data_IF_508250168216
#
_entry.id   IF_508250168216
#
_cell.length_a   1.000
_cell.length_b   1.000
_cell.length_c   1.000
_cell.angle_alpha   90.00
_cell.angle_beta   90.00
_cell.angle_gamma   90.00
#
_symmetry.space_group_name_H-M   'P 1'
#
loop_
_entity.id
_entity.type
_entity.pdbx_description
1 polymer ?
#
# COMPACT_ATOMS: atom_id res chain seq x y z
N UNK A 1 15.27 -1.07 1.94
CA UNK A 1 15.49 -2.08 1.10
C UNK A 1 16.69 -2.75 1.85
N UNK A 2 16.89 -3.86 1.56
CA UNK A 2 17.80 -4.60 2.21
C UNK A 2 19.03 -4.70 2.03
N UNK A 3 19.93 -3.49 0.85
CA UNK A 3 21.85 -4.05 0.66
C UNK A 3 21.61 -2.46 0.81
N UNK A 4 23.05 -1.89 0.68
CA UNK A 4 23.67 -1.14 1.32
C UNK A 4 23.95 -0.72 -0.30
N UNK A 5 23.66 0.30 -0.35
CA UNK A 5 24.11 1.80 -1.69
C UNK A 5 24.27 2.73 -1.58
N UNK A 6 24.98 3.14 -1.95
CA UNK A 6 25.75 4.56 -2.24
C UNK A 6 25.16 4.95 -3.37
N UNK A 7 25.42 6.65 -3.36
CA UNK A 7 24.95 7.19 -4.71
C UNK A 7 25.49 9.13 -4.28
N UNK A 8 26.35 9.62 -5.71
CA UNK A 8 27.26 10.79 -5.04
C UNK A 8 27.83 11.14 -4.40
N UNK A 9 28.31 12.02 -3.62
CA UNK A 9 29.61 12.36 -3.11
C UNK A 9 29.16 12.19 -1.74
N UNK A 10 30.14 11.58 -1.24
CA UNK A 10 30.43 11.56 0.32
C UNK A 10 31.83 11.56 1.18
N UNK A 11 31.75 11.97 2.16
CA UNK A 11 32.78 12.19 3.20
C UNK A 11 33.80 10.77 3.45
N UNK A 12 34.92 10.21 3.86
CA UNK A 12 35.84 8.76 4.32
C UNK A 12 35.00 8.38 5.38
N UNK A 13 34.01 9.14 5.92
CA UNK A 13 33.58 8.17 7.07
C UNK A 13 32.45 9.16 7.64
N UNK A 14 31.55 8.60 8.19
CA UNK A 14 30.13 9.31 9.21
C UNK A 14 30.63 10.35 9.91
N UNK A 15 30.22 11.19 9.98
CA UNK A 15 29.77 12.52 11.35
C UNK A 15 31.09 13.07 11.15
N UNK A 16 32.03 13.24 10.31
CA UNK A 16 33.04 14.56 9.96
C UNK A 16 32.55 15.46 9.18
N UNK A 17 33.99 16.31 8.99
CA UNK A 17 33.81 17.75 8.13
C UNK A 17 33.92 17.04 6.63
N UNK A 18 32.21 17.46 5.99
CA UNK A 18 32.34 17.32 4.62
C UNK A 18 31.80 18.81 4.04
N UNK A 19 32.68 19.08 3.15
CA UNK A 19 32.68 20.51 2.52
C UNK A 19 32.32 20.59 1.57
N UNK A 20 31.67 21.74 0.81
CA UNK A 20 31.14 21.99 -1.02
C UNK A 20 32.56 22.62 -0.84
N UNK A 21 32.14 23.09 -2.32
CA UNK A 21 33.81 24.21 -3.25
C UNK A 21 33.87 25.25 -2.64
N UNK A 22 32.74 26.24 -2.15
CA UNK A 22 33.11 27.26 -1.49
C UNK A 22 33.28 27.43 -0.40
N UNK A 23 33.86 25.78 0.32
CA UNK A 23 34.24 25.96 2.05
C UNK A 23 33.32 25.79 2.86
N UNK A 24 31.51 26.25 2.37
CA UNK A 24 30.75 25.30 3.78
C UNK A 24 30.13 24.17 3.99
N UNK A 25 29.96 23.77 4.91
CA UNK A 25 29.64 22.39 4.94
C UNK A 25 28.08 21.79 4.83
N UNK A 26 28.59 20.95 3.88
CA UNK A 26 27.25 19.99 3.73
C UNK A 26 26.44 19.38 5.07
N UNK A 27 24.97 19.59 5.10
CA UNK A 27 24.54 19.17 5.64
C UNK A 27 24.04 17.63 6.37
N UNK A 28 24.55 17.05 6.97
CA UNK A 28 24.51 15.83 7.23
C UNK A 28 23.09 15.11 7.71
N UNK A 29 22.27 14.81 7.39
CA UNK A 29 20.98 14.02 7.91
C UNK A 29 21.11 11.94 8.08
N UNK A 30 20.50 11.59 9.32
CA UNK A 30 20.74 10.32 9.49
C UNK A 30 19.10 9.90 9.53
N UNK A 31 18.77 9.82 7.95
CA UNK A 31 17.53 9.46 7.52
C UNK A 31 17.17 7.86 7.86
N UNK A 32 16.20 7.61 9.28
CA UNK A 32 16.23 6.75 9.97
C UNK A 32 15.01 6.50 10.27
N UNK A 33 14.44 4.73 10.46
CA UNK A 33 13.46 4.48 10.92
C UNK A 33 13.47 3.50 12.39
N UNK A 34 12.18 3.35 12.88
CA UNK A 34 12.67 3.12 14.29
C UNK A 34 13.44 3.34 15.66
N UNK A 35 13.67 4.53 15.45
CA UNK A 35 14.15 4.73 16.62
C UNK A 35 15.81 5.13 16.71
N UNK A 36 16.39 4.51 15.51
CA UNK A 36 17.82 4.02 15.46
C UNK A 36 18.08 2.35 15.53
N UNK A 37 17.03 1.85 15.77
CA UNK A 37 17.41 0.26 15.53
C UNK A 37 17.27 -0.17 14.50
N UNK A 38 16.11 0.58 13.48
CA UNK A 38 16.26 -0.28 11.76
C UNK A 38 16.95 0.79 10.73
N UNK A 39 17.09 0.16 9.74
CA UNK A 39 17.34 0.77 8.82
C UNK A 39 17.89 2.17 8.85
N UNK A 40 19.07 2.40 8.22
CA UNK A 40 19.28 4.05 7.96
C UNK A 40 19.88 4.13 6.24
N UNK A 41 19.68 5.50 6.24
CA UNK A 41 20.38 6.48 5.10
C UNK A 41 21.08 7.70 5.85
N UNK A 42 22.33 7.51 5.18
CA UNK A 42 22.73 8.79 5.74
C UNK A 42 22.84 9.99 4.56
N UNK A 43 22.20 10.69 4.59
CA UNK A 43 21.73 11.94 3.38
C UNK A 43 23.12 13.11 3.32
N UNK A 44 23.77 14.21 2.64
CA UNK A 44 24.31 15.08 2.60
C UNK A 44 23.67 16.09 1.85
N UNK A 45 23.24 17.61 2.60
CA UNK A 45 22.13 18.11 1.69
C UNK A 45 22.97 19.78 1.66
N UNK A 46 22.93 19.94 0.89
CA UNK A 46 23.40 21.75 0.58
C UNK A 46 22.80 22.19 1.09
N UNK A 47 21.65 22.60 1.77
CA UNK A 47 20.88 23.01 2.96
C UNK A 47 20.74 22.40 4.46
N UNK A 48 20.43 23.10 5.14
CA UNK A 48 20.19 22.29 6.43
C UNK A 48 18.31 21.82 6.05
N UNK A 49 18.48 20.56 6.17
CA UNK A 49 16.76 20.03 5.96
C UNK A 49 15.65 20.19 6.85
N UNK A 50 15.71 21.21 7.75
CA UNK A 50 15.47 21.65 9.10
C UNK A 50 14.94 23.50 8.77
N UNK A 51 15.07 23.74 7.57
CA UNK A 51 15.46 25.58 7.77
C UNK A 51 13.83 25.49 6.59
N UNK A 52 12.75 25.82 7.27
CA UNK A 52 11.60 25.98 6.67
C UNK A 52 11.04 27.03 6.96
N UNK A 53 10.59 27.86 5.95
CA UNK A 53 10.17 29.70 6.18
C UNK A 53 8.30 29.67 6.48
N UNK A 54 7.85 28.59 6.37
CA UNK A 54 6.14 28.56 6.61
C UNK A 54 5.73 27.13 6.62
N UNK A 55 4.15 27.13 7.25
CA UNK A 55 4.21 25.85 7.38
C UNK A 55 2.10 26.13 7.85
N UNK A 56 1.16 25.22 7.29
CA UNK A 56 -0.41 25.77 7.20
C UNK A 56 -1.27 23.69 7.32
N UNK A 57 -1.51 24.25 8.08
CA UNK A 57 -2.77 22.86 7.59
C UNK A 57 -3.41 22.82 6.40
N UNK A 58 -3.22 21.81 5.26
CA UNK A 58 -4.18 21.75 4.17
C UNK A 58 -5.72 21.22 4.26
N UNK A 59 -5.91 20.22 4.35
CA UNK A 59 -6.62 18.80 4.47
C UNK A 59 -6.61 17.71 5.25
N UNK A 60 -8.11 17.53 5.61
CA UNK A 60 -8.09 16.18 6.23
C UNK A 60 -8.27 14.91 4.99
N UNK A 61 -7.57 14.09 5.52
CA UNK A 61 -6.92 13.04 4.75
C UNK A 61 -7.33 11.63 5.40
N UNK A 62 -8.06 11.76 6.17
CA UNK A 62 -8.82 10.57 6.61
C UNK A 62 -9.82 9.78 6.09
N UNK A 63 -9.98 8.86 5.46
CA UNK A 63 -11.12 7.84 4.87
C UNK A 63 -12.76 7.87 5.78
N UNK A 64 -13.51 8.15 4.86
CA UNK A 64 -14.48 7.87 5.55
C UNK A 64 -15.57 5.93 5.25
N UNK A 65 -15.24 5.56 6.38
CA UNK A 65 -15.43 3.95 5.65
C UNK A 65 -17.18 3.43 6.39
N UNK A 66 -17.82 3.16 5.34
CA UNK A 66 -18.97 2.61 5.13
C UNK A 66 -19.32 1.23 5.03
N UNK A 67 -20.63 1.17 5.58
CA UNK A 67 -21.13 -0.47 5.57
C UNK A 67 -19.93 -1.36 6.44
N UNK A 68 -19.60 -0.56 7.76
CA UNK A 68 -18.42 -1.71 8.52
C UNK A 68 -18.88 -2.67 9.29
N UNK A 69 -20.36 -3.14 8.72
CA UNK A 69 -21.37 -3.99 9.45
C UNK A 69 -21.92 -4.85 8.53
N UNK A 70 -21.42 -4.98 7.34
CA UNK A 70 -22.14 -5.31 5.91
C UNK A 70 -20.68 -6.54 5.87
N UNK A 71 -20.54 -7.92 5.74
CA UNK A 71 -19.54 -9.16 5.19
C UNK A 71 -20.67 -9.25 3.97
N UNK A 72 -19.84 -9.34 2.66
CA UNK A 72 -20.02 -9.62 1.64
C UNK A 72 -19.00 -9.45 0.48
N UNK A 73 -18.98 -10.44 -0.23
CA UNK A 73 -18.04 -9.75 -1.92
C UNK A 73 -17.93 -8.79 -2.33
N UNK A 74 -17.04 -8.66 -2.70
CA UNK A 74 -17.58 -6.81 -3.90
C UNK A 74 -16.80 -7.21 -4.90
N UNK A 75 -16.62 -6.69 -6.03
CA UNK A 75 -16.30 -6.45 -7.23
C UNK A 75 -16.41 -5.02 -7.64
N UNK A 76 -15.55 -3.98 -7.43
CA UNK A 76 -14.93 -2.65 -7.72
C UNK A 76 -14.55 -2.74 -8.94
N UNK A 77 -15.34 -1.81 -9.61
CA UNK A 77 -15.32 -1.65 -11.30
C UNK A 77 -14.62 -0.18 -11.40
N UNK A 78 -12.93 0.14 -11.65
CA UNK A 78 -12.73 0.99 -11.45
C UNK A 78 -12.12 1.43 -12.91
N UNK A 79 -12.40 0.76 -13.98
CA UNK A 79 -12.30 1.03 -15.23
C UNK A 79 -13.08 2.17 -16.10
N UNK A 80 -14.43 2.66 -15.49
CA UNK A 80 -14.71 3.46 -15.69
C UNK A 80 -14.57 5.01 -14.96
N UNK A 81 -13.47 5.19 -14.28
CA UNK A 81 -13.06 5.93 -13.21
C UNK A 81 -12.29 6.92 -14.40
N UNK A 82 -13.00 8.49 -14.18
CA UNK A 82 -12.14 9.51 -14.77
C UNK A 82 -11.03 10.42 -14.17
N UNK A 83 -10.07 10.40 -15.29
CA UNK A 83 -9.07 11.45 -14.58
C UNK A 83 -9.75 12.38 -13.74
N UNK A 84 -8.92 12.59 -12.36
CA UNK A 84 -8.58 13.82 -11.78
C UNK A 84 -8.08 14.01 -10.76
N UNK A 85 -7.61 15.28 -10.25
CA UNK A 85 -6.34 15.79 -9.32
C UNK A 85 -5.18 15.19 -9.78
N UNK A 86 -4.00 15.47 -8.83
CA UNK A 86 -2.45 14.83 -9.28
C UNK A 86 -2.30 13.26 -8.58
N UNK A 87 -1.53 12.69 -8.90
CA UNK A 87 -0.84 11.67 -8.29
C UNK A 87 -0.93 11.47 -6.78
N UNK A 88 -1.19 12.67 -5.86
CA UNK A 88 -1.63 12.60 -4.43
C UNK A 88 -3.12 13.10 -4.36
N UNK A 89 -3.71 13.78 -4.81
CA UNK A 89 -4.99 14.74 -4.59
C UNK A 89 -6.35 13.70 -5.67
N UNK A 90 -5.71 13.09 -6.51
CA UNK A 90 -6.30 12.44 -7.32
C UNK A 90 -6.59 10.98 -6.77
N UNK A 91 -5.40 10.74 -5.81
CA UNK A 91 -5.96 9.03 -5.18
C UNK A 91 -7.31 8.84 -4.69
N UNK A 92 -8.32 7.80 -5.23
CA UNK A 92 -9.37 7.66 -4.16
C UNK A 92 -9.18 6.20 -3.51
N UNK A 93 -9.26 6.57 -2.38
CA UNK A 93 -9.12 4.89 -1.42
C UNK A 93 -10.62 4.43 -1.51
N UNK A 94 -10.47 2.81 -1.54
CA UNK A 94 -11.49 2.20 -2.25
C UNK A 94 -11.75 0.77 -0.96
N UNK A 95 -10.65 0.93 -0.23
CA UNK A 95 -10.68 -0.04 0.94
C UNK A 95 -9.42 0.48 2.04
N UNK A 96 -10.08 0.14 3.31
CA UNK A 96 -8.82 0.53 4.55
C UNK A 96 -9.38 -0.04 5.43
N UNK A 97 -7.94 -0.22 6.77
CA UNK A 97 -7.90 -0.64 8.09
C UNK A 97 -7.30 0.27 8.67
N UNK A 98 -6.41 -0.53 10.16
CA UNK A 98 -5.56 0.58 10.72
C UNK A 98 -4.02 0.26 10.25
N UNK A 99 -3.84 -1.03 9.32
CA UNK A 99 -2.50 -1.65 8.69
C UNK A 99 -2.76 -0.93 7.30
N UNK A 100 -3.21 -0.63 6.17
CA UNK A 100 -3.16 -0.28 4.99
C UNK A 100 -4.34 0.30 4.62
N UNK A 101 -4.45 1.27 3.77
CA UNK A 101 -5.24 1.74 3.04
C UNK A 101 -5.21 1.90 1.21
N UNK A 102 -5.83 1.09 0.23
CA UNK A 102 -5.70 1.46 -0.49
C UNK A 102 -6.59 1.38 -1.76
N UNK A 103 -5.93 1.81 -3.04
CA UNK A 103 -7.15 2.55 -4.04
C UNK A 103 -6.89 2.65 -5.43
N UNK A 104 -7.03 3.31 -5.70
CA UNK A 104 -6.74 3.78 -7.50
C UNK A 104 -6.94 5.37 -7.82
N UNK A 105 -5.55 5.60 -8.79
CA UNK A 105 -5.49 6.65 -8.75
C UNK A 105 -5.62 6.84 -10.59
N UNK A 106 -6.18 7.99 -11.21
CA UNK A 106 -6.31 8.05 -12.64
C UNK A 106 -6.06 9.53 -12.43
N UNK A 107 -4.61 10.46 -12.02
CA UNK A 107 -4.08 11.42 -12.79
C UNK A 107 -5.21 12.62 -13.78
N UNK A 108 -5.52 13.49 -13.65
CA UNK A 108 -5.69 14.18 -14.47
C UNK A 108 -4.45 15.64 -14.79
N UNK A 109 -3.62 15.81 -13.55
CA UNK A 109 -3.08 17.44 -13.59
C UNK A 109 -1.76 16.53 -12.68
N UNK A 110 -0.58 17.35 -13.20
CA UNK A 110 0.53 17.35 -12.63
C UNK A 110 0.92 17.42 -11.29
N UNK A 111 2.04 17.05 -10.48
CA UNK A 111 2.09 17.83 -9.29
C UNK A 111 2.88 18.65 -9.88
N UNK A 112 2.38 19.89 -8.69
CA UNK A 112 3.32 21.38 -8.70
C UNK A 112 3.67 21.37 -7.47
N UNK A 113 3.94 20.52 -6.39
CA UNK A 113 4.29 20.86 -5.19
C UNK A 113 5.63 19.28 -5.15
N UNK A 114 6.00 19.06 -4.19
CA UNK A 114 6.71 18.06 -3.75
C UNK A 114 5.96 17.44 -2.25
N UNK A 115 5.75 16.07 -2.71
CA UNK A 115 5.64 15.62 -1.24
C UNK A 115 6.03 14.38 -0.34
N UNK A 116 5.93 14.01 0.88
CA UNK A 116 6.32 13.31 1.44
C UNK A 116 4.72 12.77 3.02
N UNK A 117 4.71 11.28 2.83
CA UNK A 117 3.96 10.86 4.12
C UNK A 117 4.90 10.10 4.81
N UNK A 118 4.06 9.85 6.33
CA UNK A 118 5.06 9.46 7.29
C UNK A 118 4.52 7.68 7.45
N UNK A 119 4.34 7.39 5.81
CA UNK A 119 4.18 5.96 5.56
C UNK A 119 4.53 5.53 4.82
N UNK A 120 4.74 4.21 4.18
CA UNK A 120 5.28 3.34 2.94
C UNK A 120 4.22 3.81 2.07
N UNK A 121 4.61 3.69 0.85
CA UNK A 121 3.63 3.84 -0.51
C UNK A 121 4.42 2.81 -1.48
N UNK A 122 3.42 1.86 -1.60
CA UNK A 122 3.67 0.98 -3.14
C UNK A 122 2.73 1.65 -3.80
N UNK A 123 3.09 1.99 -4.99
CA UNK A 123 1.83 2.19 -6.15
C UNK A 123 2.27 1.27 -7.59
N UNK A 124 1.51 0.73 -8.15
CA UNK A 124 1.50 -0.38 -9.12
C UNK A 124 1.24 0.56 -10.15
N UNK A 125 1.87 1.02 -11.51
CA UNK A 125 1.52 1.32 -12.67
C UNK A 125 0.96 0.74 -13.63
N UNK A 126 -0.30 1.16 -13.23
CA UNK A 126 -1.28 0.09 -14.58
C UNK A 126 -1.23 0.37 -16.18
N UNK A 127 -1.22 2.09 -16.44
CA UNK A 127 -1.12 3.00 -17.35
C UNK A 127 -0.40 4.04 -16.91
N UNK A 128 0.74 4.11 -18.21
CA UNK A 128 1.58 5.05 -18.37
C UNK A 128 2.68 5.64 -17.93
N UNK A 129 3.47 6.47 -17.83
CA UNK A 129 5.28 6.06 -17.64
C UNK A 129 5.33 7.93 -17.08
N UNK A 130 6.80 7.44 -16.61
CA UNK A 130 7.27 8.73 -16.29
C UNK A 130 8.45 9.21 -15.16
N UNK A 131 8.73 9.67 -14.41
CA UNK A 131 10.23 9.83 -13.19
C UNK A 131 9.12 10.38 -12.28
N UNK A 132 10.00 9.19 -11.19
CA UNK A 132 9.88 9.87 -9.59
C UNK A 132 11.24 10.68 -9.43
N UNK A 133 10.72 11.62 -9.14
CA UNK A 133 12.12 12.52 -8.29
C UNK A 133 12.13 12.50 -7.01
N UNK A 134 13.07 12.38 -6.35
CA UNK A 134 13.36 11.79 -5.02
C UNK A 134 14.46 12.85 -4.81
N UNK A 135 14.59 12.82 -3.19
CA UNK A 135 15.91 13.49 -2.74
C UNK A 135 16.70 12.28 -2.72
N UNK A 136 16.89 11.04 -2.81
CA UNK A 136 18.01 10.31 -3.50
C UNK A 136 17.99 10.07 -4.66
N UNK A 137 17.46 10.69 -5.60
CA UNK A 137 17.41 10.85 -7.10
C UNK A 137 16.53 10.73 -7.94
N UNK A 138 16.34 10.16 -9.37
CA UNK A 138 15.29 10.38 -10.37
C UNK A 138 15.27 8.67 -10.31
N UNK A 139 13.91 7.99 -10.53
CA UNK A 139 13.37 6.55 -10.89
C UNK A 139 12.60 6.92 -11.89
N UNK A 140 13.18 6.26 -13.28
CA UNK A 140 11.87 6.25 -14.34
C UNK A 140 11.24 5.47 -14.38
N UNK A 141 9.98 5.66 -14.80
CA UNK A 141 8.58 4.57 -14.40
C UNK A 141 8.31 4.22 -15.65
N UNK A 142 7.68 2.87 -16.14
CA UNK A 142 6.24 2.82 -16.92
C UNK A 142 5.44 1.89 -16.60
N UNK A 143 4.94 0.91 -17.62
CA UNK A 143 3.68 0.61 -17.54
C UNK A 143 4.33 -1.20 -16.24
N UNK A 144 3.04 -1.31 -15.24
CA UNK A 144 3.50 -2.89 -15.13
C UNK A 144 4.73 -2.37 -13.38
N UNK A 145 5.60 -1.30 -13.22
CA UNK A 145 6.18 -1.05 -12.34
C UNK A 145 5.50 -0.88 -11.21
N UNK A 146 6.06 -1.51 -10.01
CA UNK A 146 5.81 -0.96 -8.59
C UNK A 146 7.08 -0.30 -8.45
N UNK A 147 6.55 0.98 -7.86
CA UNK A 147 7.22 2.25 -7.10
C UNK A 147 7.11 1.80 -5.29
N UNK A 148 8.03 1.64 -4.67
CA UNK A 148 8.39 1.40 -3.54
C UNK A 148 8.89 2.42 -2.68
N UNK A 149 7.64 3.54 -1.88
CA UNK A 149 8.51 4.85 -1.59
C UNK A 149 8.36 4.89 0.09
N UNK A 150 9.72 4.83 0.72
CA UNK A 150 9.83 4.59 2.14
C UNK A 150 9.85 6.08 2.52
N UNK A 151 8.56 5.80 3.90
CA UNK A 151 8.23 6.97 4.71
C UNK A 151 9.06 7.75 4.67
N UNK A 152 8.89 9.25 4.99
CA UNK A 152 9.67 10.48 4.76
C UNK A 152 10.28 10.74 3.87
N UNK A 153 10.55 9.52 2.20
CA UNK A 153 11.30 10.37 1.26
C UNK A 153 10.22 11.63 0.61
N UNK A 154 11.32 13.10 0.56
CA UNK A 154 10.64 14.01 -0.58
C UNK A 154 10.46 13.30 -1.74
N UNK A 155 9.39 13.07 -2.16
CA UNK A 155 9.23 13.69 -3.63
C UNK A 155 8.49 13.96 -4.63
N UNK A 156 8.73 14.18 -5.99
CA UNK A 156 7.60 14.57 -6.99
C UNK A 156 7.13 13.58 -8.05
N UNK A 157 6.18 13.08 -8.19
CA UNK A 157 5.95 12.05 -9.17
C UNK A 157 5.18 12.17 -10.69
N UNK A 158 5.94 12.73 -11.81
CA UNK A 158 5.97 13.45 -12.32
C UNK A 158 5.61 12.53 -13.99
N UNK A 159 3.94 12.21 -13.74
CA UNK A 159 3.90 11.27 -15.34
C UNK A 159 4.17 12.22 -16.79
N UNK A 160 4.71 11.21 -17.80
CA UNK A 160 4.67 12.09 -19.39
C UNK A 160 2.97 12.07 -19.45
N UNK A 161 2.20 12.74 -20.02
CA UNK A 161 1.07 12.95 -21.01
C UNK A 161 0.91 11.70 -22.11
N UNK A 162 -0.15 11.32 -22.07
CA UNK A 162 -0.34 10.04 -22.38
C UNK A 162 -0.96 10.17 -24.00
N UNK A 163 -0.36 9.73 -24.62
CA UNK A 163 -0.79 10.28 -26.41
C UNK A 163 -2.28 10.04 -26.73
N UNK A 164 -2.89 10.43 -27.68
CA UNK A 164 -3.99 10.64 -28.50
C UNK A 164 -4.42 9.30 -28.35
N UNK A 165 -3.97 8.15 -28.58
CA UNK A 165 -4.20 6.61 -28.75
C UNK A 165 -3.71 5.64 -27.19
N UNK A 166 -3.61 6.40 -26.10
CA UNK A 166 -3.12 5.46 -25.04
C UNK A 166 -3.91 6.16 -24.32
N UNK A 167 -4.25 4.67 -23.08
CA UNK A 167 -4.96 5.13 -22.02
C UNK A 167 -4.70 6.05 -21.22
N UNK A 168 -5.62 6.65 -20.16
CA UNK A 168 -5.15 7.63 -19.16
C UNK A 168 -4.39 7.25 -18.15
N UNK A 169 -3.33 7.69 -17.60
CA UNK A 169 -2.08 7.35 -16.54
C UNK A 169 -3.00 6.99 -15.55
N UNK A 170 -2.97 5.53 -15.16
CA UNK A 170 -3.69 4.71 -13.85
C UNK A 170 -2.43 4.40 -12.92
N UNK A 171 -2.78 4.23 -11.78
CA UNK A 171 -2.01 3.11 -11.01
C UNK A 171 -3.19 2.95 -9.59
N UNK A 172 -2.72 1.79 -9.03
CA UNK A 172 -3.28 1.17 -7.53
C UNK A 172 -2.23 1.82 -6.44
N UNK A 173 -2.37 2.03 -5.49
CA UNK A 173 -1.71 2.67 -4.69
C UNK A 173 -2.39 1.49 -3.21
N UNK A 174 -1.28 1.02 -2.49
CA UNK A 174 -1.32 0.72 -0.93
C UNK A 174 -0.28 1.38 -0.06
N UNK A 175 -0.71 2.17 1.18
CA UNK A 175 -0.32 3.16 1.93
C UNK A 175 -0.23 2.14 2.96
N UNK A 176 1.08 1.73 3.60
CA UNK A 176 1.36 1.13 4.99
C UNK A 176 1.08 2.32 6.35
N UNK A 177 0.18 2.90 6.75
CA UNK A 177 -0.89 2.98 7.82
C UNK A 177 -0.96 2.94 8.84
N UNK A 178 0.01 1.99 9.18
CA UNK A 178 0.53 1.54 10.21
C UNK A 178 1.82 1.59 10.80
N UNK A 179 2.48 2.42 9.71
CA UNK A 179 4.05 3.16 9.47
C UNK A 179 5.01 2.05 9.73
N UNK A 180 4.34 0.87 9.17
CA UNK A 180 5.68 -0.41 9.24
C UNK A 180 6.49 -0.05 7.18
N UNK A 181 7.53 -0.44 7.28
CA UNK A 181 8.08 -0.42 5.72
C UNK A 181 7.69 -1.83 4.87
N UNK A 182 7.55 -1.47 4.04
CA UNK A 182 6.80 -2.25 2.73
C UNK A 182 7.87 -2.70 2.19
N UNK A 183 8.74 -4.47 2.54
CA UNK A 183 9.80 -5.20 2.35
C UNK A 183 9.66 -6.13 1.74
N UNK A 184 10.75 -7.06 0.76
CA UNK A 184 10.88 -8.06 0.32
C UNK A 184 10.44 -8.91 1.61
N UNK A 185 9.36 -10.43 1.05
CA UNK A 185 9.48 -11.46 2.24
C UNK A 185 10.51 -12.17 2.59
N UNK A 186 10.36 -12.10 4.27
CA UNK A 186 11.96 -12.64 4.88
C UNK A 186 12.22 -14.29 4.44
N UNK A 187 11.22 -14.67 3.79
CA UNK A 187 10.96 -15.90 2.93
C UNK A 187 12.03 -16.02 2.28
N UNK A 188 12.32 -15.05 1.30
CA UNK A 188 13.48 -15.01 0.06
C UNK A 188 14.18 -13.84 0.69
N UNK A 189 14.42 -13.64 1.45
CA UNK A 189 16.12 -12.87 2.59
C UNK A 189 16.95 -14.17 3.73
N UNK A 190 17.76 -13.95 2.97
CA UNK A 190 19.16 -14.31 3.84
C UNK A 190 19.36 -13.71 5.43
N UNK A 191 18.72 -14.73 6.19
CA UNK A 191 18.77 -14.03 7.77
C UNK A 191 20.21 -13.27 7.96
N UNK A 192 21.13 -13.82 7.27
CA UNK A 192 22.47 -13.62 8.08
C UNK A 192 23.10 -12.67 7.31
N UNK A 193 22.77 -11.81 5.71
CA UNK A 193 23.20 -10.86 5.03
C UNK A 193 21.93 -10.29 4.30
N UNK A 194 20.65 -10.47 4.58
CA UNK A 194 19.55 -9.75 4.28
C UNK A 194 19.59 -9.97 2.06
N UNK A 195 20.53 -10.76 1.66
CA UNK A 195 20.53 -10.80 0.28
C UNK A 195 19.12 -11.73 -0.05
N UNK A 196 19.16 -11.51 -1.15
CA UNK A 196 18.18 -12.47 -1.68
C UNK A 196 18.39 -13.82 -1.68
N UNK A 197 17.73 -14.90 -2.16
CA UNK A 197 17.66 -16.47 -1.74
C UNK A 197 17.71 -16.60 -3.19
N UNK A 198 18.88 -17.96 -3.45
CA UNK A 198 18.32 -18.17 -5.20
C UNK A 198 17.36 -18.94 -5.87
N UNK A 199 16.38 -18.97 -4.25
CA UNK A 199 14.62 -19.46 -4.94
C UNK A 199 14.10 -17.97 -4.95
N UNK A 200 14.14 -16.87 -4.40
CA UNK A 200 13.44 -15.72 -4.56
C UNK A 200 13.03 -15.68 -6.02
N UNK A 201 11.74 -15.68 -6.27
CA UNK A 201 11.24 -14.87 -7.55
C UNK A 201 11.83 -13.51 -7.85
N UNK A 202 12.54 -12.92 -7.80
CA UNK A 202 13.15 -11.71 -7.63
C UNK A 202 14.68 -11.33 -7.12
N UNK A 203 15.14 -10.69 -7.91
CA UNK A 203 16.40 -10.62 -6.96
C UNK A 203 17.25 -8.96 -7.21
N UNK A 204 18.41 -8.74 -6.38
CA UNK A 204 18.96 -7.52 -6.85
C UNK A 204 19.30 -6.51 -7.77
N UNK A 205 18.74 -7.23 -8.94
CA UNK A 205 18.97 -6.86 -9.94
C UNK A 205 17.67 -6.31 -11.09
N UNK A 206 16.69 -7.00 -10.31
CA UNK A 206 15.57 -6.55 -10.87
C UNK A 206 15.23 -5.38 -10.71
N UNK A 207 16.34 -4.77 -9.63
CA UNK A 207 15.51 -3.55 -8.82
C UNK A 207 15.91 -2.44 -9.29
N UNK A 208 15.61 -1.32 -9.80
CA UNK A 208 15.76 -0.49 -10.40
C UNK A 208 15.64 0.66 -9.26
N UNK A 209 17.27 1.39 -9.30
CA UNK A 209 17.16 1.93 -7.90
C UNK A 209 17.93 3.60 -8.14
N UNK A 210 17.59 4.46 -7.68
CA UNK A 210 17.90 6.36 -8.03
C UNK A 210 18.55 6.54 -8.87
N UNK A 211 18.48 7.14 -9.80
CA UNK A 211 19.74 7.60 -10.62
C UNK A 211 19.95 9.43 -10.96
N UNK A 212 20.55 9.64 -11.61
CA UNK A 212 21.12 11.27 -12.10
C UNK A 212 19.64 12.06 -12.99
N UNK A 213 19.04 12.78 -12.73
CA UNK A 213 19.58 14.24 -11.52
C UNK A 213 19.28 13.91 -10.02
N UNK A 214 20.48 13.94 -9.40
CA UNK A 214 20.08 13.05 -7.91
C UNK A 214 20.05 14.62 -7.23
N UNK A 215 20.50 15.96 -7.48
CA UNK A 215 20.99 17.04 -6.78
C UNK A 215 20.29 18.86 -7.58
N UNK A 216 19.31 19.01 -6.89
CA UNK A 216 19.01 20.54 -6.99
C UNK A 216 19.45 21.71 -6.31
N UNK A 217 20.24 22.78 -6.73
CA UNK A 217 20.58 24.00 -6.12
C UNK A 217 19.73 25.25 -6.33
N UNK A 218 18.53 25.06 -6.97
CA UNK A 218 17.78 25.85 -7.07
C UNK A 218 17.37 27.15 -5.39
N UNK A 219 17.24 28.21 -5.84
CA UNK A 219 16.56 29.21 -4.75
C UNK A 219 15.13 29.63 -5.34
N UNK A 220 14.39 29.40 -4.00
CA UNK A 220 13.20 30.22 -4.12
C UNK A 220 11.87 29.12 -3.51
N UNK A 221 10.30 29.57 -3.24
CA UNK A 221 9.57 29.35 -2.77
C UNK A 221 9.14 27.88 -3.04
N UNK A 222 9.43 26.69 -2.58
CA UNK A 222 9.16 25.32 -2.93
C UNK A 222 8.41 24.80 -1.52
N UNK A 223 6.79 24.91 -2.20
CA UNK A 223 5.78 23.65 -1.46
C UNK A 223 6.36 22.46 -1.25
N UNK A 224 6.30 22.24 -0.20
CA UNK A 224 6.46 19.95 0.39
C UNK A 224 5.49 19.88 1.47
N UNK A 225 4.58 19.31 0.61
CA UNK A 225 2.93 19.00 1.16
C UNK A 225 3.36 17.73 2.31
N UNK A 226 3.18 17.19 3.16
CA UNK A 226 2.98 16.37 4.68
C UNK A 226 2.04 15.83 4.95
N UNK A 227 1.60 14.13 4.44
CA UNK A 227 0.78 13.47 5.33
C UNK A 227 1.17 12.99 6.18
N UNK A 228 0.78 13.07 7.58
CA UNK A 228 0.62 13.35 8.89
C UNK A 228 -0.18 13.01 9.84
N UNK A 229 -0.34 12.41 10.63
CA UNK A 229 -1.69 12.26 12.07
C UNK A 229 -2.95 12.92 11.47
N UNK A 230 -3.14 11.89 10.31
CA UNK A 230 -4.43 12.01 9.66
C UNK A 230 -4.86 13.05 8.60
N UNK A 231 -3.70 14.12 8.66
CA UNK A 231 -3.90 15.45 7.74
C UNK A 231 -2.73 15.76 6.64
N UNK A 232 -2.94 16.50 5.66
CA UNK A 232 -2.12 16.99 4.78
C UNK A 232 -1.53 18.12 5.21
N UNK A 233 -0.35 18.60 5.40
CA UNK A 233 0.19 20.11 6.08
C UNK A 233 1.23 20.32 4.78
N UNK A 234 0.83 21.75 4.24
CA UNK A 234 2.19 22.65 3.62
C UNK A 234 2.98 23.23 4.43
N UNK A 235 4.25 22.92 4.17
CA UNK A 235 5.13 23.53 4.83
C UNK A 235 6.46 23.87 3.67
N UNK A 236 6.73 25.41 3.64
CA UNK A 236 7.12 26.22 2.21
C UNK A 236 8.73 26.19 2.69
N UNK A 237 10.01 25.67 2.06
CA UNK A 237 11.37 25.62 1.44
C UNK A 237 11.46 27.14 1.00
N UNK A 238 12.94 27.56 1.25
CA UNK A 238 13.70 28.74 0.39
C UNK A 238 14.73 28.01 -0.57
N UNK A 239 14.42 26.94 -0.76
CA UNK A 239 15.39 26.15 -1.78
C UNK A 239 14.51 24.58 -2.51
N UNK A 240 15.25 24.43 -3.66
CA UNK A 240 14.53 23.26 -3.92
C UNK A 240 14.51 21.88 -2.85
N UNK A 241 13.66 21.13 -2.65
CA UNK A 241 13.70 20.07 -1.07
C UNK A 241 14.32 18.43 -1.70
N UNK A 242 15.09 18.67 -2.64
CA UNK A 242 15.84 17.36 -3.75
C UNK A 242 17.12 18.47 -3.55
N UNK A 243 18.08 18.71 -2.68
CA UNK A 243 19.55 19.41 -2.60
C UNK A 243 20.49 18.31 -2.04
N UNK A 244 20.01 17.36 -2.15
CA UNK A 244 21.10 15.66 -1.49
C UNK A 244 21.82 16.12 -2.28
N UNK A 245 23.48 16.18 -2.28
CA UNK A 245 24.83 15.91 -2.74
C UNK A 245 25.34 14.24 -3.28
N UNK A 246 24.80 13.77 -2.04
CA UNK A 246 25.44 12.08 -2.02
C UNK A 246 24.33 11.51 -0.73
N UNK A 247 24.40 10.20 -0.66
CA UNK A 247 23.45 9.56 0.57
C UNK A 247 24.41 7.80 0.28
N UNK A 248 24.25 7.74 1.54
CA UNK A 248 24.63 5.71 1.62
C UNK A 248 23.57 4.93 2.42
N UNK A 249 23.20 3.66 2.37
CA UNK A 249 22.47 2.77 3.78
C UNK A 249 21.30 2.33 2.95
N UNK A 250 20.07 2.07 3.53
CA UNK A 250 19.55 1.28 3.15
C UNK A 250 17.75 1.24 3.28
N UNK A 251 17.69 2.71 3.29
CA UNK A 251 16.30 3.29 3.22
C UNK A 251 16.41 3.97 2.04
N UNK A 252 15.94 3.67 0.85
CA UNK A 252 15.39 4.58 -0.09
C UNK A 252 14.81 3.78 -1.23
N UNK A 253 14.23 4.63 -2.16
CA UNK A 253 13.11 4.09 -3.26
C UNK A 253 13.62 3.27 -4.40
N UNK A 254 12.87 2.64 -4.70
CA UNK A 254 13.33 1.68 -5.97
C UNK A 254 11.72 1.58 -7.24
N UNK A 255 12.18 1.42 -7.79
CA UNK A 255 11.47 0.74 -8.78
C UNK A 255 11.39 -1.30 -9.16
N UNK A 256 10.40 -2.13 -9.19
CA UNK A 256 10.45 -2.59 -9.41
C UNK A 256 9.41 -3.39 -10.52
N UNK A 257 9.74 -4.31 -11.77
CA UNK A 257 8.95 -4.29 -12.86
C UNK A 257 8.22 -5.77 -12.48
N UNK A 258 6.97 -6.00 -12.39
CA UNK A 258 6.19 -7.34 -12.04
C UNK A 258 6.19 -8.19 -13.60
N UNK A 259 7.03 -7.98 -14.74
CA UNK A 259 7.49 -8.61 -15.99
C UNK A 259 8.38 -9.49 -15.51
N UNK A 260 9.28 -8.58 -14.46
CA UNK A 260 10.73 -9.61 -14.28
C UNK A 260 10.64 -10.53 -12.97
N UNK A 261 8.91 -10.70 -12.59
CA UNK A 261 8.42 -11.77 -11.24
C UNK A 261 8.60 -13.31 -12.45
N UNK A 262 9.37 -13.59 -11.50
CA UNK A 262 9.40 -15.22 -11.55
C UNK A 262 8.87 -16.34 -11.55
N UNK A 263 7.71 -16.71 -11.75
CA UNK A 263 6.77 -17.07 -10.62
C UNK A 263 7.38 -18.81 -10.55
N UNK A 264 7.10 -19.13 -9.16
CA UNK A 264 7.08 -20.35 -8.77
C UNK A 264 6.28 -21.32 -9.48
N UNK A 265 6.29 -22.40 -10.20
CA UNK A 265 5.15 -23.18 -10.45
C UNK A 265 5.56 -24.85 -9.83
N UNK A 266 4.51 -25.45 -9.53
CA UNK A 266 4.76 -26.97 -8.77
C UNK A 266 3.96 -27.87 -9.69
N UNK A 267 4.03 -28.88 -9.09
CA UNK A 267 3.61 -30.64 -9.52
C UNK A 267 1.88 -30.07 -9.48
N UNK A 268 1.68 -29.63 -8.54
CA UNK A 268 0.18 -29.34 -8.05
C UNK A 268 0.27 -28.15 -7.55
N UNK A 269 -1.07 -27.49 -7.67
CA UNK A 269 -1.62 -26.03 -7.37
C UNK A 269 -0.46 -25.52 -6.31
N UNK A 270 0.21 -24.47 -6.35
CA UNK A 270 0.82 -23.73 -5.16
C UNK A 270 0.22 -22.71 -4.85
N UNK A 271 -0.06 -22.52 -3.39
CA UNK A 271 -0.83 -21.61 -2.54
C UNK A 271 -0.10 -19.95 -2.63
N UNK A 272 -1.00 -19.25 -2.40
CA UNK A 272 -0.69 -17.69 -2.86
C UNK A 272 0.33 -17.15 -2.28
N UNK A 273 0.99 -17.21 -1.54
CA UNK A 273 2.44 -17.46 -0.96
C UNK A 273 3.55 -17.24 -1.84
N UNK A 274 3.54 -18.22 -2.56
CA UNK A 274 4.63 -18.45 -3.55
C UNK A 274 4.53 -17.13 -4.93
N UNK A 275 3.24 -16.46 -4.87
CA UNK A 275 3.09 -15.34 -5.61
C UNK A 275 3.81 -13.97 -4.83
N UNK A 276 4.10 -14.11 -3.57
CA UNK A 276 4.18 -12.69 -2.66
C UNK A 276 5.29 -11.89 -3.26
N UNK A 277 5.55 -10.78 -3.03
CA UNK A 277 6.36 -9.74 -3.91
C UNK A 277 6.04 -8.84 -2.89
N UNK A 278 5.69 -8.27 -1.71
CA UNK A 278 6.22 -7.77 -1.22
C UNK A 278 5.30 -8.06 0.77
N UNK A 279 5.61 -7.60 1.58
CA UNK A 279 5.16 -7.70 2.65
C UNK A 279 5.13 -6.33 3.59
N UNK A 280 4.18 -5.97 4.82
CA UNK A 280 4.69 -4.79 6.17
C UNK A 280 3.59 -5.97 7.13
N UNK A 281 3.89 -5.08 7.81
CA UNK A 281 2.81 -5.64 9.04
C UNK A 281 1.68 -5.57 8.68
N UNK A 282 0.83 -7.02 9.21
CA UNK A 282 -0.09 -7.19 8.48
C UNK A 282 -1.09 -7.47 7.21
N UNK A 283 0.33 -6.79 6.42
CA UNK A 283 -0.44 -7.59 4.99
C UNK A 283 0.56 -7.51 3.99
N UNK A 284 0.04 -8.61 3.18
CA UNK A 284 1.12 -9.20 1.78
C UNK A 284 0.57 -8.78 0.45
N UNK A 285 1.79 -8.26 -0.12
CA UNK A 285 1.39 -7.80 -1.64
C UNK A 285 2.08 -8.98 -2.71
N UNK A 286 0.55 -9.28 -3.42
CA UNK A 286 1.36 -10.60 -4.35
C UNK A 286 0.79 -9.96 -6.14
N UNK A 287 1.91 -10.53 -6.46
CA UNK A 287 2.17 -10.96 -8.26
C UNK A 287 1.96 -12.41 -8.81
N UNK A 288 -0.01 -11.86 -9.01
CA UNK A 288 -0.11 -13.24 -10.15
C UNK A 288 0.39 -12.91 -11.50
N UNK A 289 1.37 -13.30 -11.94
CA UNK A 289 2.32 -13.37 -13.31
C UNK A 289 1.46 -14.71 -14.42
N UNK A 290 2.06 -14.25 -15.36
CA UNK A 290 1.65 -15.32 -16.65
C UNK A 290 2.51 -16.57 -16.61
N UNK A 291 2.34 -17.85 -16.53
CA UNK A 291 3.45 -19.09 -15.92
C UNK A 291 2.40 -20.22 -17.03
N UNK A 292 3.27 -21.64 -17.00
CA UNK A 292 2.78 -22.43 -17.01
C UNK A 292 2.00 -22.50 -15.54
N UNK A 293 1.08 -23.70 -15.82
CA UNK A 293 0.10 -24.29 -15.05
C UNK A 293 0.37 -25.54 -14.27
N UNK A 294 -0.25 -26.01 -13.42
CA UNK A 294 0.08 -27.42 -12.73
C UNK A 294 0.83 -28.43 -13.29
N UNK A 295 2.18 -29.66 -13.71
CA UNK A 295 1.48 -30.18 -14.51
C UNK A 295 1.75 -31.43 -14.25
N UNK A 296 0.88 -31.94 -13.45
CA UNK A 296 0.56 -33.34 -12.73
C UNK A 296 -0.20 -33.55 -14.18
N UNK A 297 -0.47 -35.06 -14.21
CA UNK A 297 -1.71 -35.13 -15.94
C UNK A 297 -2.97 -35.16 -15.27
N UNK A 298 -3.59 -34.99 -14.15
CA UNK A 298 -4.75 -34.77 -13.49
C UNK A 298 -4.46 -33.92 -12.66
N UNK A 299 -4.09 -32.79 -12.70
CA UNK A 299 -3.82 -31.76 -12.16
C UNK A 299 -5.61 -30.81 -12.16
N UNK A 300 -5.73 -29.97 -11.03
CA UNK A 300 -6.65 -29.21 -11.15
C UNK A 300 -5.86 -27.66 -11.03
N UNK A 301 -6.20 -26.83 -12.56
CA UNK A 301 -4.88 -25.94 -12.69
C UNK A 301 -5.59 -24.56 -12.43
N UNK A 302 -6.57 -24.46 -12.09
CA UNK A 302 -7.47 -23.36 -11.51
C UNK A 302 -7.04 -23.22 -9.66
N UNK A 303 -7.53 -22.22 -8.67
CA UNK A 303 -7.36 -22.44 -7.68
C UNK A 303 -8.50 -22.87 -6.74
N UNK A 304 -8.32 -23.34 -5.57
CA UNK A 304 -9.53 -24.45 -5.01
C UNK A 304 -10.39 -23.38 -4.31
N UNK A 305 -11.67 -24.12 -3.70
CA UNK A 305 -12.67 -23.57 -3.40
C UNK A 305 -11.95 -23.15 -1.90
N UNK A 306 -11.51 -22.21 -1.24
CA UNK A 306 -11.36 -22.02 0.25
C UNK A 306 -11.93 -21.06 1.05
N UNK A 307 -11.90 -21.07 2.52
CA UNK A 307 -12.36 -20.22 3.44
C UNK A 307 -10.95 -19.56 3.68
N UNK A 308 -10.31 -18.42 3.95
CA UNK A 308 -9.03 -17.32 4.52
C UNK A 308 -10.20 -17.00 5.89
N UNK A 309 -9.54 -17.77 7.36
CA UNK A 309 -10.52 -17.12 8.25
C UNK A 309 -9.96 -16.16 8.75
N UNK A 310 -8.74 -15.21 8.65
CA UNK A 310 -7.81 -14.70 9.17
C UNK A 310 -7.29 -13.77 8.46
N UNK A 311 -7.86 -13.54 7.16
CA UNK A 311 -7.27 -12.97 5.83
C UNK A 311 -8.57 -12.28 4.95
N UNK A 312 -8.38 -11.07 5.07
CA UNK A 312 -9.52 -10.67 3.24
C UNK A 312 -8.80 -10.63 2.45
N UNK A 313 -9.09 -11.06 1.21
CA UNK A 313 -7.97 -11.03 0.13
C UNK A 313 -8.91 -9.99 -0.71
N UNK A 314 -7.97 -9.24 -1.61
CA UNK A 314 -8.27 -8.13 -2.49
C UNK A 314 -7.53 -8.57 -3.49
N UNK A 315 -7.83 -8.82 -4.69
CA UNK A 315 -7.43 -9.22 -6.10
C UNK A 315 -7.69 -7.58 -6.91
N UNK A 316 -6.63 -6.94 -7.60
CA UNK A 316 -6.58 -5.63 -8.83
C UNK A 316 -6.51 -6.85 -10.17
N UNK A 317 -7.19 -6.66 -11.12
CA UNK A 317 -7.11 -7.15 -12.40
C UNK A 317 -6.51 -6.60 -13.14
N UNK A 318 -5.32 -6.78 -13.90
CA UNK A 318 -4.20 -5.99 -15.10
C UNK A 318 -4.59 -6.71 -16.44
N UNK A 319 -4.39 -7.46 -16.75
CA UNK A 319 -4.54 -8.09 -17.83
C UNK A 319 -4.77 -9.48 -18.23
N UNK A 320 -4.95 -9.83 -19.30
CA UNK A 320 -5.34 -11.08 -20.02
C UNK A 320 -6.42 -11.85 -19.53
N UNK A 321 -6.57 -13.12 -19.50
CA UNK A 321 -7.96 -13.86 -19.64
C UNK A 321 -8.00 -14.43 -18.15
N UNK A 322 -9.27 -13.86 -17.36
CA UNK A 322 -9.51 -14.47 -16.44
C UNK A 322 -10.41 -15.51 -15.92
N UNK A 323 -9.63 -16.67 -16.65
CA UNK A 323 -10.53 -17.65 -16.29
C UNK A 323 -11.39 -18.52 -15.66
N UNK A 324 -10.66 -18.42 -14.57
CA UNK A 324 -11.72 -19.05 -12.47
C UNK A 324 -12.94 -17.67 -12.71
N UNK A 325 -12.74 -16.52 -13.24
CA UNK A 325 -14.47 -15.46 -13.00
C UNK A 325 -14.49 -15.13 -14.21
N UNK A 326 -16.13 -15.11 -14.17
CA UNK A 326 -17.21 -14.49 -14.99
C UNK A 326 -17.23 -12.92 -14.48
N UNK A 327 -16.97 -12.15 -15.61
CA UNK A 327 -17.74 -11.00 -15.14
C UNK A 327 -16.37 -9.92 -14.90
N UNK A 328 -15.47 -10.33 -14.16
CA UNK A 328 -14.13 -9.90 -14.21
C UNK A 328 -13.68 -9.04 -15.45
N UNK A 329 -12.98 -7.70 -15.43
CA UNK A 329 -12.20 -6.74 -16.40
C UNK A 329 -11.30 -6.01 -16.00
N UNK A 330 -10.07 -5.64 -16.89
CA UNK A 330 -9.19 -5.16 -16.52
C UNK A 330 -9.66 -3.71 -15.59
N UNK A 331 -8.73 -3.88 -14.73
CA UNK A 331 -9.17 -2.57 -13.70
C UNK A 331 -10.76 -3.06 -12.29
N UNK A 332 -11.02 -4.27 -12.78
CA UNK A 332 -11.74 -4.85 -11.58
C UNK A 332 -10.54 -4.88 -10.01
N UNK A 333 -11.32 -4.65 -8.98
CA UNK A 333 -10.87 -5.05 -7.85
C UNK A 333 -11.71 -6.24 -7.36
N UNK A 334 -11.49 -7.14 -6.45
CA UNK A 334 -12.35 -7.95 -5.95
C UNK A 334 -12.49 -7.92 -4.02
N UNK A 335 -12.88 -7.95 -3.64
CA UNK A 335 -12.42 -8.34 -2.04
C UNK A 335 -13.06 -9.25 -2.22
N UNK A 336 -12.83 -10.54 -1.31
CA UNK A 336 -13.36 -11.74 -0.65
C UNK A 336 -12.78 -11.52 0.68
N UNK A 337 -14.14 -11.18 1.57
CA UNK A 337 -13.59 -11.10 3.41
C UNK A 337 -13.90 -12.45 3.92
N UNK A 338 -12.76 -12.07 4.96
CA UNK A 338 -12.30 -13.35 6.07
C UNK A 338 -13.54 -13.84 6.27
N UNK A 339 -13.57 -15.10 6.61
CA UNK A 339 -14.59 -16.15 7.67
C UNK A 339 -15.91 -16.37 6.46
N UNK A 340 -15.42 -16.29 5.06
CA UNK A 340 -16.75 -16.53 3.99
C UNK A 340 -15.59 -17.34 3.40
N UNK A 341 -16.72 -18.60 2.27
CA UNK A 341 -15.75 -19.01 1.68
C UNK A 341 -15.90 -18.66 0.07
N UNK A 342 -15.16 -18.88 -0.85
CA UNK A 342 -14.73 -18.26 -2.52
C UNK A 342 -13.62 -19.28 -3.23
N UNK A 343 -13.71 -19.09 -4.54
CA UNK A 343 -13.29 -20.13 -5.45
C UNK A 343 -13.69 -19.60 -7.07
N UNK A 344 -13.16 -20.53 -7.66
CA UNK A 344 -14.00 -20.76 -8.87
C UNK A 344 -15.27 -20.45 -9.26
N UNK A 345 -16.00 -19.84 -10.46
CA UNK A 345 -17.00 -20.09 -10.87
C UNK A 345 -17.47 -21.68 -11.08
N UNK A 346 -18.82 -22.14 -11.09
CA UNK A 346 -19.57 -22.84 -11.28
C UNK A 346 -19.17 -23.30 -12.88
N UNK A 347 -18.63 -24.50 -12.94
CA UNK A 347 -18.12 -25.17 -14.29
C UNK A 347 -16.58 -24.64 -14.90
N UNK A 348 -16.34 -23.66 -14.07
CA UNK A 348 -14.94 -23.32 -14.53
C UNK A 348 -13.85 -24.49 -14.56
N UNK A 349 -14.20 -25.29 -13.44
CA UNK A 349 -13.13 -26.37 -12.84
C UNK A 349 -12.76 -26.97 -13.73
N UNK A 350 -14.00 -27.59 -14.97
CA UNK A 350 -13.79 -28.61 -15.45
C UNK A 350 -13.44 -28.11 -16.75
N UNK A 351 -14.17 -27.07 -17.13
CA UNK A 351 -13.45 -26.22 -18.15
C UNK A 351 -11.91 -25.44 -18.63
N UNK A 352 -11.31 -25.75 -17.64
CA UNK A 352 -10.01 -25.36 -17.52
C UNK A 352 -8.79 -26.79 -17.43
N UNK A 353 -9.48 -28.40 -17.39
CA UNK A 353 -9.21 -29.28 -17.33
C UNK A 353 -8.07 -29.42 -18.63
N UNK A 354 -6.74 -29.46 -18.31
CA UNK A 354 -5.48 -29.60 -19.75
C UNK A 354 -5.36 -28.36 -19.74
N UNK A 355 -5.56 -27.03 -19.68
CA UNK A 355 -4.72 -25.97 -20.00
C UNK A 355 -3.48 -26.22 -19.34
N UNK A 356 -2.34 -25.72 -20.04
CA UNK A 356 -0.75 -25.81 -19.13
C UNK A 356 -0.35 -24.81 -19.45
N UNK A 357 -1.02 -23.85 -19.89
CA UNK A 357 -0.82 -22.00 -19.64
C UNK A 357 -2.01 -21.29 -18.99
N UNK A 358 -1.11 -19.66 -17.75
CA UNK A 358 -1.80 -19.13 -17.74
C UNK A 358 -1.62 -17.61 -18.27
N UNK A 359 -2.43 -16.54 -19.27
CA UNK A 359 -1.57 -15.57 -19.41
C UNK A 359 -2.15 -14.16 -18.49
N UNK A 360 -2.88 -15.02 -17.59
CA UNK A 360 -3.41 -14.09 -16.43
C UNK A 360 -2.61 -12.64 -15.55
N UNK A 361 -2.75 -11.78 -15.27
CA UNK A 361 -1.64 -10.77 -14.80
C UNK A 361 -2.81 -10.14 -13.62
N UNK A 362 -2.34 -10.64 -12.40
CA UNK A 362 -3.37 -9.81 -11.41
C UNK A 362 -2.01 -9.01 -9.95
N UNK A 363 -2.82 -8.02 -9.25
CA UNK A 363 -2.06 -7.25 -8.01
C UNK A 363 -2.73 -7.89 -7.09
N UNK A 364 -2.69 -8.63 -5.75
CA UNK A 364 -3.54 -8.71 -5.04
C UNK A 364 -2.52 -8.47 -3.56
N UNK A 365 -3.49 -7.53 -2.66
CA UNK A 365 -3.12 -7.10 -1.38
C UNK A 365 -3.88 -7.83 -0.27
N UNK A 366 -3.81 -8.81 0.08
CA UNK A 366 -4.39 -9.40 1.50
C UNK A 366 -3.62 -8.83 2.55
N UNK A 367 -4.82 -8.92 3.48
CA UNK A 367 -4.89 -8.31 4.97
C UNK A 367 -5.72 -9.07 6.01
N UNK A 368 -4.46 -8.87 7.33
CA UNK A 368 -4.93 -9.86 8.71
C UNK A 368 -5.81 -9.08 9.22
N UNK A 369 -6.41 -7.78 9.06
CA UNK A 369 -7.05 -7.19 9.87
C UNK A 369 -8.33 -6.99 8.53
N UNK A 370 -9.85 -7.24 8.97
CA UNK A 370 -10.84 -6.75 8.29
C UNK A 370 -10.83 -5.66 7.25
N UNK A 371 -10.97 -5.46 5.95
CA UNK A 371 -11.00 -3.86 5.08
C UNK A 371 -12.68 -3.66 5.42
N UNK A 372 -12.38 -2.11 5.20
CA UNK A 372 -13.22 -1.55 5.28
C UNK A 372 -13.96 -0.90 4.09
N UNK A 373 -14.85 -0.79 3.71
CA UNK A 373 -15.28 0.10 2.07
C UNK A 373 -15.32 1.29 2.51
N UNK A 374 -14.79 2.28 1.63
CA UNK A 374 -15.48 3.85 1.43
C UNK A 374 -16.67 4.09 0.30
N UNK A 375 -17.01 5.05 0.70
CA UNK A 375 -18.31 5.64 0.11
C UNK A 375 -17.73 4.92 -1.75
N UNK A 376 -16.90 5.57 -2.10
CA UNK A 376 -16.15 5.54 -3.45
C UNK A 376 -16.08 3.88 -3.99
N UNK A 377 -15.86 3.21 -2.67
CA UNK A 377 -15.70 1.59 -3.32
C UNK A 377 -17.37 1.29 -3.61
N UNK A 378 -17.99 1.58 -2.38
CA UNK A 378 -19.34 1.19 -2.71
C UNK A 378 -20.41 2.07 -3.87
N UNK A 379 -20.12 3.06 -4.32
CA UNK A 379 -20.53 3.47 -5.69
C UNK A 379 -19.99 2.89 -7.06
N UNK A 380 -18.34 1.95 -6.65
CA UNK A 380 -18.51 1.79 -7.85
C UNK A 380 -18.43 0.12 -7.80
N UNK A 381 -19.38 -0.48 -6.76
CA UNK A 381 -19.59 -2.16 -6.70
C UNK A 381 -21.02 -2.67 -7.69
N UNK A 382 -20.34 -3.45 -8.18
CA UNK A 382 -21.35 -4.80 -8.60
C UNK A 382 -22.51 -5.40 -7.75
N UNK A 383 -23.37 -5.11 -7.25
CA UNK A 383 -24.24 -5.54 -6.26
C UNK A 383 -23.95 -7.01 -6.25
N UNK A 384 -24.36 -7.30 -7.90
CA UNK A 384 -24.81 -9.04 -8.04
C UNK A 384 -23.99 -9.80 -7.87
N UNK A 385 -22.75 -8.91 -7.69
CA UNK A 385 -21.31 -9.85 -7.40
C UNK A 385 -21.57 -11.47 -6.68
N UNK A 386 -22.15 -11.20 -5.85
CA UNK A 386 -22.28 -12.61 -4.87
C UNK A 386 -23.03 -13.52 -6.00
N UNK A 387 -24.21 -13.17 -6.33
CA UNK A 387 -24.84 -13.90 -7.17
C UNK A 387 -24.26 -14.39 -8.44
N UNK A 388 -22.65 -13.89 -8.50
CA UNK A 388 -22.39 -14.58 -9.89
C UNK A 388 -22.22 -16.18 -9.76
N UNK A 389 -21.86 -17.16 -8.67
CA UNK A 389 -21.64 -18.12 -8.05
C UNK A 389 -23.12 -18.81 -8.30
N UNK A 390 -24.34 -18.39 -8.72
CA UNK A 390 -25.16 -19.04 -9.23
C UNK A 390 -25.76 -20.01 -10.18
N UNK A 391 -25.51 -21.17 -9.66
CA UNK A 391 -25.92 -21.75 -11.28
C UNK A 391 -27.11 -21.55 -12.18
N UNK A 392 -26.85 -21.10 -13.67
CA UNK A 392 -27.48 -20.81 -14.64
C UNK A 392 -27.66 -19.64 -14.55
N UNK A 393 -27.06 -18.01 -14.35
CA UNK A 393 -27.19 -16.72 -14.04
C UNK A 393 -26.50 -16.08 -15.08
N UNK A 394 -26.67 -15.68 -16.52
CA UNK A 394 -27.35 -14.69 -17.28
C UNK A 394 -28.02 -14.80 -18.22
N UNK A 395 -29.59 -14.94 -17.48
CA UNK A 395 -30.39 -14.82 -17.84
C UNK A 395 -31.80 -14.52 -16.78
N UNK A 396 -32.28 -13.81 -16.87
CA UNK A 396 -33.56 -12.98 -15.98
C UNK A 396 -33.58 -13.12 -14.10
N UNK A 397 -33.17 -11.93 -13.87
CA UNK A 397 -34.20 -10.77 -12.66
C UNK A 397 -33.82 -12.19 -11.65
N UNK A 398 -32.92 -12.63 -10.90
CA UNK A 398 -32.89 -12.79 -9.41
C UNK A 398 -32.96 -11.78 -8.68
N UNK A 399 -34.07 -11.66 -7.42
CA UNK A 399 -34.53 -10.98 -6.44
C UNK A 399 -33.31 -10.52 -5.38
N UNK A 400 -32.36 -10.00 -5.36
CA UNK A 400 -31.57 -9.60 -4.45
C UNK A 400 -32.50 -9.02 -3.37
N UNK A 401 -32.69 -9.87 -2.10
CA UNK A 401 -32.92 -8.86 -1.14
C UNK A 401 -32.03 -8.53 -0.50
N UNK A 402 -32.15 -7.04 -0.65
CA UNK A 402 -31.30 -5.77 0.11
C UNK A 402 -31.24 -6.02 1.61
N UNK A 403 -30.68 -6.07 2.13
CA UNK A 403 -29.96 -6.24 3.77
C UNK A 403 -31.50 -5.38 4.23
N UNK A 404 -32.53 -5.93 4.89
CA UNK A 404 -33.69 -5.44 5.80
C UNK A 404 -32.73 -4.51 6.60
N UNK A 405 -32.90 -3.40 7.09
CA UNK A 405 -31.97 -3.08 8.33
C UNK A 405 -31.86 -3.22 9.68
N UNK A 406 -30.84 -3.31 9.77
CA UNK A 406 -30.74 -3.94 11.12
C UNK A 406 -31.75 -3.10 11.99
N UNK A 407 -32.67 -3.88 12.61
CA UNK A 407 -33.52 -3.64 13.68
C UNK A 407 -32.74 -2.71 14.82
N UNK A 408 -32.67 -1.30 15.37
CA UNK A 408 -32.13 -0.84 16.42
C UNK A 408 -32.23 -1.50 17.68
N UNK A 409 -31.09 -1.62 18.55
CA UNK A 409 -31.40 -2.51 19.64
C UNK A 409 -32.21 -2.14 20.25
N UNK A 410 -33.29 -2.45 20.83
CA UNK A 410 -34.31 -1.38 21.32
C UNK A 410 -33.67 -1.57 22.70
N UNK A 411 -33.64 -0.09 23.58
CA UNK A 411 -33.05 0.00 24.61
C UNK A 411 -33.22 -0.58 25.94
N UNK A 412 -32.16 -0.84 26.29
CA UNK A 412 -32.18 -1.28 27.85
C UNK A 412 -33.01 -0.58 28.38
N UNK A 413 -34.10 -1.67 29.40
CA UNK A 413 -34.98 -0.94 30.57
C UNK A 413 -34.28 -0.02 31.10
N UNK A 414 -34.28 1.02 31.40
CA UNK A 414 -33.50 1.99 32.64
C UNK A 414 -33.97 1.36 34.04
N UNK A 415 -33.17 1.20 34.74
CA UNK A 415 -33.90 0.66 36.34
C UNK A 415 -33.59 1.66 37.15
N UNK A 416 -34.52 1.68 37.81
CA UNK A 416 -35.15 2.81 38.73
C UNK A 416 -33.65 2.82 40.06
N UNK A 417 -34.19 4.00 40.37
CA UNK A 417 -33.11 4.17 41.83
C UNK A 417 -34.07 3.86 42.42
N UNK A 418 -33.42 3.32 43.59
CA UNK A 418 -33.84 2.74 45.05
C UNK A 418 -33.50 4.12 46.04
N UNK A 419 -34.01 4.59 46.86
CA UNK A 419 -33.93 5.60 47.75
C UNK A 419 -33.74 5.01 49.17
N UNK A 420 -32.48 5.07 49.96
CA UNK A 420 -32.43 5.97 51.39
C UNK A 420 -32.92 5.00 52.19
N UNK A 421 -31.95 4.81 53.28
CA UNK A 421 -32.28 4.29 54.81
C UNK A 421 -31.27 4.69 55.85
N UNK A 422 -31.28 5.36 56.70
CA UNK A 422 -30.33 6.44 57.42
C UNK A 422 -30.45 5.55 58.92
N UNK A 423 -28.69 5.29 59.53
CA UNK A 423 -28.69 5.23 60.76
C UNK A 423 -28.65 3.76 61.93
N UNK A 424 -27.87 3.21 62.71
CA UNK A 424 -27.30 3.89 63.61
C UNK A 424 -25.54 3.35 64.14
N UNK A 425 -24.88 4.17 64.88
CA UNK A 425 -23.54 4.33 65.47
C UNK A 425 -23.52 3.22 66.11
N UNK A 426 -21.87 2.88 66.29
CA UNK A 426 -21.17 3.08 67.63
C UNK A 426 -19.60 2.88 67.31
N UNK A 427 -18.99 3.90 67.79
CA UNK A 427 -17.49 3.71 68.06
C UNK A 427 -17.14 4.13 69.30
N UNK A 428 -15.96 3.59 70.53
CA UNK A 428 -14.13 3.23 69.79
C UNK A 428 -13.70 2.85 70.55
N UNK A 429 -12.44 2.71 69.79
CA UNK A 429 -11.28 2.41 70.83
C UNK A 429 -9.71 2.80 69.79
N UNK A 430 -9.15 3.15 70.27
CA UNK A 430 -7.79 3.73 69.70
C UNK A 430 -6.40 2.81 69.71
N UNK A 431 -5.99 3.41 69.00
CA UNK A 431 -4.35 4.07 69.33
C UNK A 431 -3.38 3.88 67.86
N UNK A 432 -2.38 4.71 67.98
CA UNK A 432 -1.01 5.29 67.18
C UNK A 432 -0.94 4.80 65.78
N UNK A 433 0.07 5.06 64.93
CA UNK A 433 1.04 6.23 64.72
C UNK A 433 1.84 6.01 63.68
N UNK A 434 2.19 7.30 63.33
CA UNK A 434 3.12 7.54 62.46
C UNK A 434 2.82 7.62 60.86
N UNK A 435 2.75 8.47 59.72
CA UNK A 435 4.09 9.01 59.31
C UNK A 435 5.04 8.18 58.36
N UNK A 436 5.36 8.29 57.35
CA UNK A 436 5.64 9.09 56.32
C UNK A 436 5.89 8.94 55.03
N UNK A 437 5.75 9.65 53.85
CA UNK A 437 5.47 9.58 52.23
C UNK A 437 7.19 10.18 52.15
N UNK A 438 7.25 8.75 50.92
CA UNK A 438 8.24 9.31 50.15
C UNK A 438 7.86 8.83 48.97
#
# INVERSE_FOLDING_TARGET
MAFYTTMGKLPGKRHIQFRAPNGRLYSEEVFGTEGFTGPTSTLYHINAPTQVCGWEPLYDAQPEYVEQNVMRMRHTRSSPMQPQGDPITGRVILYGNADVEMGVCVPADGMDYHYKSVFDDCLFVHHGRGTLFTMFGAIPFGPKDYLVIPKGTIYRLVFERPKADEPANKFIFMEAVNGSLILPPPRYLSKKSAQFLEHAPYCERDLRLPELPMTFDDRGEFEVRIKSRGWVHSYTYEYHPLDVVGWDGCVYPYAFNIDDFSPIVGKHHMPPPTHQTFEAHNFVICSFCPRPLDFHPQAIVVPYNHSNLDSDEVLYYVEGNYKARRGIESGSLTLHPQGIPHGPHPGTVEATIGLTHTNELAVMCDTFRPLMATRAAVELDEPLYPASWEDGAMTASSKVRAPKAAKPASDAKAAKPAAKGKSVRRAPARAGAANTWD
#
